data_IF_563433578793
#
_entry.id   IF_563433578793
#
_cell.length_a   1.000
_cell.length_b   1.000
_cell.length_c   1.000
_cell.angle_alpha   90.00
_cell.angle_beta   90.00
_cell.angle_gamma   90.00
#
_symmetry.space_group_name_H-M   'P 1'
#
loop_
_entity.id
_entity.type
_entity.pdbx_description
1 polymer ?
#
# COMPACT_ATOMS: atom_id res chain seq x y z
N UNK A 1 11.60 -1.44 19.41
CA UNK A 1 11.21 -0.33 19.03
C UNK A 1 10.86 -1.04 17.50
N UNK A 2 9.47 -1.40 17.17
CA UNK A 2 9.02 -1.88 15.91
C UNK A 2 8.63 -0.73 15.21
N UNK A 3 8.61 -0.82 13.74
CA UNK A 3 8.33 0.61 13.05
C UNK A 3 6.91 0.68 12.85
N UNK A 4 6.54 1.54 13.03
CA UNK A 4 5.04 1.86 12.30
C UNK A 4 4.18 1.32 11.16
N UNK A 5 4.22 0.02 11.32
CA UNK A 5 3.99 -0.77 9.79
C UNK A 5 2.34 -0.61 9.74
N UNK A 6 2.20 0.42 9.54
CA UNK A 6 0.93 1.38 9.00
C UNK A 6 0.58 2.20 7.86
N UNK A 7 -0.20 2.13 7.51
CA UNK A 7 -0.36 2.99 5.91
C UNK A 7 -1.68 3.10 5.73
N UNK A 8 -1.59 4.41 5.25
CA UNK A 8 -2.64 5.73 5.36
C UNK A 8 -3.04 5.18 3.58
N UNK A 9 -4.44 4.98 3.24
CA UNK A 9 -4.99 5.06 1.78
C UNK A 9 -5.21 6.77 1.40
N UNK A 10 -4.41 7.11 0.40
CA UNK A 10 -4.09 8.35 -0.40
C UNK A 10 -5.66 9.24 -0.21
N UNK A 11 -6.73 7.98 -1.27
CA UNK A 11 -7.96 8.51 -1.63
C UNK A 11 -8.91 8.32 -0.33
N UNK A 12 -9.10 7.27 0.19
CA UNK A 12 -10.08 6.80 1.09
C UNK A 12 -9.71 7.81 2.64
N UNK A 13 -8.53 7.96 2.92
CA UNK A 13 -7.54 7.96 4.21
C UNK A 13 -7.63 7.23 5.07
N UNK A 14 -8.13 6.09 4.51
CA UNK A 14 -8.43 4.86 5.61
C UNK A 14 -7.08 4.29 6.25
N UNK A 15 -6.58 4.19 7.23
CA UNK A 15 -5.73 3.75 8.51
C UNK A 15 -5.68 2.79 8.49
N UNK A 16 -4.62 1.26 8.13
CA UNK A 16 -4.72 0.15 8.52
C UNK A 16 -3.15 -0.17 8.58
N UNK A 17 -2.75 -1.44 9.08
CA UNK A 17 -1.71 -2.39 8.62
C UNK A 17 -1.22 -2.26 7.74
N UNK A 18 -0.08 -2.03 7.12
CA UNK A 18 0.36 -2.71 6.11
C UNK A 18 -0.02 -4.10 5.33
N UNK A 19 0.15 -5.42 6.28
CA UNK A 19 0.02 -6.83 6.31
C UNK A 19 -1.81 -6.36 5.77
N UNK A 20 -2.59 -5.21 6.42
CA UNK A 20 -3.91 -5.44 6.14
C UNK A 20 -4.48 -5.39 4.32
N UNK A 21 -3.74 -4.48 3.82
CA UNK A 21 -3.83 -3.89 2.58
C UNK A 21 -3.64 -5.18 1.26
N UNK A 22 -4.50 -5.72 0.83
CA UNK A 22 -3.90 -7.18 -0.39
C UNK A 22 -3.13 -6.30 -1.25
N UNK A 23 -2.31 -6.85 -1.89
CA UNK A 23 -0.66 -6.81 -2.58
C UNK A 23 -0.85 -7.33 -4.11
N UNK A 24 -1.34 -6.91 -4.74
CA UNK A 24 -1.83 -7.37 -6.21
C UNK A 24 -0.24 -6.86 -6.83
N UNK A 25 -0.35 -7.79 -8.02
CA UNK A 25 1.11 -7.76 -8.90
C UNK A 25 0.22 -6.98 -10.36
N UNK A 26 0.38 -6.05 -10.99
CA UNK A 26 0.07 -5.80 -12.28
C UNK A 26 0.54 -6.69 -13.50
N UNK A 27 0.00 -6.71 -14.50
CA UNK A 27 0.69 -7.27 -15.68
C UNK A 27 1.84 -6.74 -16.12
N UNK A 28 2.62 -5.29 -15.84
CA UNK A 28 3.97 -4.80 -15.82
C UNK A 28 4.51 -4.90 -14.79
N UNK A 29 4.37 -5.96 -13.67
CA UNK A 29 5.42 -6.64 -13.06
C UNK A 29 5.37 -5.72 -11.92
N UNK A 30 4.28 -4.97 -11.71
CA UNK A 30 4.98 -3.34 -10.62
C UNK A 30 3.51 -4.01 -9.73
N UNK A 31 4.29 -3.99 -8.32
CA UNK A 31 3.35 -4.46 -7.14
C UNK A 31 2.29 -3.04 -6.39
N UNK A 32 0.94 -3.10 -6.57
CA UNK A 32 -0.22 -2.35 -6.20
C UNK A 32 -0.73 -2.86 -4.70
N UNK A 33 -0.93 -2.14 -4.36
CA UNK A 33 -1.78 -2.50 -2.86
C UNK A 33 -3.07 -1.63 -2.84
N UNK A 34 -4.17 -2.60 -2.28
CA UNK A 34 -5.47 -2.17 -2.61
C UNK A 34 -5.97 -1.55 -1.50
N UNK A 35 -6.45 -0.79 -0.70
CA UNK A 35 -7.38 -0.55 0.39
C UNK A 35 -8.18 -1.13 0.44
N UNK A 36 -8.69 -1.91 1.77
CA UNK A 36 -9.97 -2.75 2.14
C UNK A 36 -10.92 -2.13 2.37
N UNK A 37 -10.90 -0.31 2.78
CA UNK A 37 -11.57 0.35 2.55
C UNK A 37 -13.05 0.71 1.62
N UNK A 38 -11.91 1.30 0.37
CA UNK A 38 -12.38 1.40 -0.77
C UNK A 38 -11.83 0.73 -2.06
N UNK A 39 -11.59 0.19 -1.62
CA UNK A 39 -11.09 -0.99 -3.05
C UNK A 39 -10.32 0.03 -4.08
N UNK A 40 -9.35 1.01 -3.34
CA UNK A 40 -8.28 1.86 -4.05
C UNK A 40 -7.00 1.51 -4.51
N UNK A 41 -6.74 0.78 -5.83
CA UNK A 41 -5.26 0.35 -6.33
C UNK A 41 -4.20 1.39 -6.09
N UNK A 42 -3.18 1.58 -5.21
CA UNK A 42 -2.19 2.26 -5.56
C UNK A 42 -0.52 1.95 -5.53
N UNK A 43 0.38 2.34 -5.77
CA UNK A 43 1.75 1.86 -5.73
C UNK A 43 2.16 2.18 -4.25
N UNK A 44 2.60 0.91 -3.37
CA UNK A 44 3.21 1.00 -2.35
C UNK A 44 4.34 1.84 -2.31
N UNK A 45 4.51 3.18 -1.73
CA UNK A 45 5.62 3.94 -1.31
C UNK A 45 6.49 3.75 -0.51
N UNK A 46 6.79 2.35 -0.15
CA UNK A 46 7.93 1.38 0.03
C UNK A 46 9.18 1.64 -1.32
N UNK A 47 9.36 2.69 -1.23
CA UNK A 47 10.16 3.43 -2.46
C UNK A 47 11.81 2.91 -1.74
N UNK A 48 12.28 1.78 -1.95
CA UNK A 48 14.19 1.62 -2.31
C UNK A 48 14.59 2.18 -3.20
N UNK A 49 13.98 3.11 -4.11
CA UNK A 49 14.65 3.76 -5.24
C UNK A 49 14.78 5.33 -5.21
N UNK A 50 14.55 6.05 -4.02
CA UNK A 50 14.96 7.08 -3.38
C UNK A 50 16.62 7.06 -4.01
N UNK A 51 17.14 6.71 -5.11
CA UNK A 51 18.48 7.16 -5.07
C UNK A 51 18.94 7.03 -7.38
#
# INVERSE_FOLDING_TARGET
MMPPFIRRCPDCGHVGWTRSFRVETDERGRRLVECPSCQHRFEPVDNPLLN
#
